data_IF_645401944168
#
_entry.id   IF_645401944168
#
_cell.length_a   1.000
_cell.length_b   1.000
_cell.length_c   1.000
_cell.angle_alpha   90.00
_cell.angle_beta   90.00
_cell.angle_gamma   90.00
#
_symmetry.space_group_name_H-M   'P 1'
#
loop_
_entity.id
_entity.type
_entity.pdbx_description
1 polymer ?
#
# COMPACT_ATOMS: atom_id res chain seq x y z
N UNK A 1 17.95 -10.85 5.19
CA UNK A 1 17.33 -9.36 6.08
C UNK A 1 16.47 -9.43 6.36
N UNK A 2 15.30 -10.01 7.18
CA UNK A 2 13.91 -9.33 7.48
C UNK A 2 13.75 -7.88 7.38
N UNK A 3 13.41 -7.34 6.53
CA UNK A 3 13.02 -5.77 6.82
C UNK A 3 11.80 -5.61 7.58
N UNK A 4 11.53 -6.44 8.87
CA UNK A 4 10.49 -6.17 9.18
C UNK A 4 9.99 -4.70 10.29
N UNK A 5 11.20 -4.18 10.18
CA UNK A 5 11.50 -2.75 11.14
C UNK A 5 11.62 -1.59 9.81
N UNK A 6 11.85 -1.99 8.62
CA UNK A 6 11.81 -0.84 7.52
C UNK A 6 10.55 0.01 7.60
N UNK A 7 10.70 1.23 7.66
CA UNK A 7 9.87 2.17 8.15
C UNK A 7 9.44 2.46 6.27
N UNK A 8 7.86 2.76 6.18
CA UNK A 8 7.71 3.19 4.88
C UNK A 8 6.42 4.10 5.07
N UNK A 9 6.56 4.56 4.09
CA UNK A 9 5.48 6.01 4.26
C UNK A 9 4.18 5.48 3.84
N UNK A 10 3.13 5.99 4.31
CA UNK A 10 2.13 5.99 3.90
C UNK A 10 1.61 6.66 2.64
N UNK A 11 1.39 6.15 1.60
CA UNK A 11 1.10 7.20 0.64
C UNK A 11 -0.45 7.56 0.32
N UNK A 12 -1.20 7.73 1.22
CA UNK A 12 -2.50 8.32 1.53
C UNK A 12 -2.41 9.56 2.48
N UNK A 13 -1.79 9.43 3.35
CA UNK A 13 -1.39 10.55 4.49
C UNK A 13 -0.27 10.75 4.67
N UNK A 14 1.00 10.37 4.04
CA UNK A 14 2.06 10.80 4.30
C UNK A 14 2.73 10.68 5.46
N UNK A 15 2.26 9.92 6.77
CA UNK A 15 2.91 9.42 8.09
C UNK A 15 3.72 8.34 7.95
N UNK A 16 4.30 7.85 8.36
CA UNK A 16 4.81 6.81 8.76
C UNK A 16 4.43 5.33 8.80
N UNK A 17 5.21 4.41 8.95
CA UNK A 17 4.57 2.86 9.05
C UNK A 17 5.54 2.03 9.58
N UNK A 18 5.07 0.79 9.75
CA UNK A 18 6.28 -0.42 9.56
C UNK A 18 5.56 -1.17 8.16
N UNK A 19 6.54 -1.47 7.83
CA UNK A 19 6.81 -2.47 6.86
C UNK A 19 6.05 -3.54 7.01
N UNK A 20 5.94 -4.47 7.97
CA UNK A 20 5.47 -5.11 8.40
C UNK A 20 3.66 -5.10 8.68
N UNK A 21 3.25 -4.07 8.91
CA UNK A 21 2.29 -3.22 8.75
C UNK A 21 1.22 -2.64 8.24
N UNK A 22 2.12 -2.64 6.65
CA UNK A 22 1.67 -1.78 5.75
C UNK A 22 0.73 -2.64 4.66
N UNK A 23 -0.04 -2.20 4.04
CA UNK A 23 -0.30 -2.89 3.02
C UNK A 23 0.65 -2.42 1.54
N UNK A 24 0.97 -3.16 0.61
CA UNK A 24 1.72 -3.02 -0.22
C UNK A 24 0.74 -3.06 -1.61
N UNK A 25 0.67 -2.23 -2.17
CA UNK A 25 -0.09 -1.72 -3.34
C UNK A 25 0.60 -1.81 -4.96
N UNK A 26 0.11 -2.44 -5.78
CA UNK A 26 0.98 -2.44 -7.08
C UNK A 26 0.48 -1.75 -7.61
N UNK A 27 1.11 -0.91 -8.50
CA UNK A 27 0.69 0.35 -9.42
C UNK A 27 1.45 -0.58 -10.78
N UNK A 28 0.52 0.03 -11.93
CA UNK A 28 1.14 -0.62 -12.94
C UNK A 28 1.14 1.28 -13.76
N UNK A 29 2.06 1.56 -13.93
CA UNK A 29 2.54 3.24 -14.70
C UNK A 29 1.77 3.23 -15.70
N UNK A 30 2.41 2.12 -16.31
CA UNK A 30 2.32 1.90 -17.92
C UNK A 30 1.77 0.57 -18.22
N UNK A 31 1.05 0.22 -19.25
CA UNK A 31 0.67 -0.99 -19.49
C UNK A 31 1.77 -1.84 -20.78
N UNK A 32 1.94 -0.76 -21.02
CA UNK A 32 3.65 -0.99 -22.36
C UNK A 32 4.56 -1.44 -21.14
N UNK A 33 5.07 -0.52 -20.53
CA UNK A 33 6.38 -1.03 -20.33
C UNK A 33 6.43 -1.70 -19.32
N UNK A 34 5.76 -2.28 -18.86
CA UNK A 34 5.41 -3.00 -17.58
C UNK A 34 6.07 -2.53 -16.19
N UNK A 35 6.16 -1.38 -16.28
CA UNK A 35 6.56 -0.08 -15.26
C UNK A 35 5.91 -1.00 -13.88
N UNK A 36 6.25 -1.34 -12.95
CA UNK A 36 5.60 -1.60 -12.01
C UNK A 36 6.33 -1.03 -10.66
N UNK A 37 5.53 -0.34 -9.96
CA UNK A 37 5.92 0.37 -8.70
C UNK A 37 5.11 -0.02 -7.53
N UNK A 38 5.64 -0.39 -6.48
CA UNK A 38 5.38 -0.91 -4.92
C UNK A 38 5.13 0.65 -4.11
N UNK A 39 3.66 1.20 -3.97
CA UNK A 39 3.66 1.83 -2.82
C UNK A 39 2.74 0.95 -1.65
N UNK A 40 3.58 2.20 -0.15
CA UNK A 40 2.47 1.55 0.46
C UNK A 40 1.34 2.13 1.60
N UNK A 41 0.68 1.75 2.17
CA UNK A 41 -0.52 2.48 2.82
C UNK A 41 -0.83 1.88 4.44
N UNK A 42 -1.25 2.52 5.46
CA UNK A 42 -1.85 2.02 6.62
C UNK A 42 -2.98 1.70 6.33
N UNK A 43 -3.38 0.09 6.68
CA UNK A 43 -4.65 -0.38 6.45
C UNK A 43 -6.12 0.25 6.62
N UNK A 44 -6.04 1.40 7.56
CA UNK A 44 -7.01 2.05 7.99
C UNK A 44 -7.04 3.55 6.58
N UNK A 45 -5.70 3.53 6.11
CA UNK A 45 -5.93 4.46 5.31
C UNK A 45 -6.74 4.34 3.66
N UNK A 46 -5.75 2.76 3.55
CA UNK A 46 -7.23 2.79 2.54
C UNK A 46 -8.13 2.03 2.69
N UNK A 47 -8.72 2.11 3.74
CA UNK A 47 -10.43 0.99 4.09
C UNK A 47 -11.28 2.31 3.69
N UNK A 48 -10.54 3.89 4.32
CA UNK A 48 -11.47 4.79 3.81
C UNK A 48 -11.24 5.37 2.00
N UNK A 49 -10.48 5.34 1.73
CA UNK A 49 -10.13 5.65 0.22
C UNK A 49 -10.76 5.18 -1.02
N UNK A 50 -10.90 3.49 -0.43
CA UNK A 50 -11.55 2.54 -1.20
C UNK A 50 -12.93 2.69 -1.37
N UNK A 51 -13.13 2.53 -2.63
CA UNK A 51 -15.32 2.66 -2.55
C UNK A 51 -15.80 1.42 -1.88
N UNK A 52 -16.47 1.35 -1.39
CA UNK A 52 -17.65 -0.18 -0.78
C UNK A 52 -18.21 -1.01 -1.37
N UNK A 53 -18.02 -0.86 -2.83
CA UNK A 53 -17.96 -1.84 -4.15
C UNK A 53 -16.53 -2.42 -4.26
N UNK A 54 -15.55 -2.26 -3.65
CA UNK A 54 -14.09 -3.27 -3.85
C UNK A 54 -14.27 -3.90 -2.72
N UNK A 55 -14.10 -5.52 -3.41
CA UNK A 55 -14.00 -6.38 -2.28
C UNK A 55 -12.92 -6.17 -1.66
N UNK A 56 -12.87 -6.42 -0.23
CA UNK A 56 -11.85 -6.55 0.76
C UNK A 56 -11.39 -7.68 1.13
N UNK A 57 -10.07 -8.38 0.78
CA UNK A 57 -9.63 -9.77 1.26
C UNK A 57 -9.15 -9.63 2.74
N UNK A 58 -8.98 -8.56 3.38
CA UNK A 58 -8.10 -8.23 4.89
C UNK A 58 -9.35 -7.98 6.06
N UNK A 59 -9.38 -8.59 6.54
CA UNK A 59 -10.42 -8.46 8.03
C UNK A 59 -9.56 -7.87 9.18
#
# INVERSE_FOLDING_TARGET
MENRDLEVLCCFCGQDSTFNKAIEITIECDKETKDVQAVYAHSKCLDKVLHKSVPRAFN
#
